data_IF_516208422985
#
_entry.id   IF_516208422985
#
_cell.length_a   1.000
_cell.length_b   1.000
_cell.length_c   1.000
_cell.angle_alpha   90.00
_cell.angle_beta   90.00
_cell.angle_gamma   90.00
#
_symmetry.space_group_name_H-M   'P 1'
#
loop_
_entity.id
_entity.type
_entity.pdbx_description
1 polymer ?
#
# COMPACT_ATOMS: atom_id res chain seq x y z
N UNK A 1 -9.23 21.46 5.45
CA UNK A 1 -8.47 21.47 6.05
C UNK A 1 -8.30 20.16 7.27
N UNK A 2 -9.51 20.05 7.59
CA UNK A 2 -9.72 18.71 8.91
C UNK A 2 -9.05 17.19 8.02
N UNK A 3 -9.91 17.07 6.75
CA UNK A 3 -9.50 15.74 6.19
C UNK A 3 -8.66 15.56 5.77
N UNK A 4 -7.77 16.42 5.24
CA UNK A 4 -6.19 16.58 5.35
C UNK A 4 -5.47 15.87 6.21
N UNK A 5 -5.47 16.66 7.37
CA UNK A 5 -4.98 16.40 8.44
C UNK A 5 -5.20 14.97 9.43
N UNK A 6 -6.40 14.49 9.13
CA UNK A 6 -6.77 12.92 9.76
C UNK A 6 -6.49 11.75 8.84
N UNK A 7 -5.92 12.29 7.56
CA UNK A 7 -5.76 10.98 6.30
C UNK A 7 -4.48 11.37 5.86
N UNK A 8 -3.38 12.07 6.07
CA UNK A 8 -1.94 12.51 5.75
C UNK A 8 -1.14 11.97 6.94
N UNK A 9 -1.23 12.44 8.26
CA UNK A 9 -0.54 12.12 9.22
C UNK A 9 -0.75 10.15 9.89
N UNK A 10 -0.05 10.08 10.49
CA UNK A 10 0.63 9.40 11.09
C UNK A 10 -0.15 9.12 12.62
N UNK A 11 -0.87 8.07 12.94
CA UNK A 11 -1.79 8.31 14.33
C UNK A 11 -1.11 7.02 14.84
N UNK A 12 -0.60 7.36 16.29
CA UNK A 12 -0.25 6.13 16.74
C UNK A 12 -0.90 5.75 18.43
N UNK A 13 -1.98 5.39 18.11
CA UNK A 13 -3.22 5.09 19.33
C UNK A 13 -2.35 3.95 20.20
N UNK A 14 -1.97 4.94 21.57
CA UNK A 14 -1.58 3.54 22.58
C UNK A 14 -2.74 3.60 23.43
N UNK A 15 -3.20 2.25 23.70
CA UNK A 15 -3.79 1.84 24.63
C UNK A 15 -3.53 0.76 25.61
N UNK A 16 -2.58 1.24 26.53
CA UNK A 16 -1.91 0.58 27.41
C UNK A 16 -3.08 0.07 28.72
N UNK A 17 -4.22 0.90 28.67
CA UNK A 17 -5.29 0.23 29.84
C UNK A 17 -6.12 -0.51 29.18
N UNK A 18 -6.02 -0.81 27.83
CA UNK A 18 -6.98 -1.85 27.41
C UNK A 18 -6.25 -3.05 27.25
N UNK A 19 -4.80 -2.94 26.73
CA UNK A 19 -4.10 -3.75 26.82
C UNK A 19 -3.88 -4.56 28.00
N UNK A 20 -3.72 -3.77 29.19
CA UNK A 20 -3.35 -4.39 30.76
C UNK A 20 -5.16 -5.27 30.71
N UNK A 21 -5.99 -5.32 30.42
CA UNK A 21 -7.20 -6.12 30.37
C UNK A 21 -6.50 -7.73 30.97
N UNK A 22 -5.70 -7.72 29.65
CA UNK A 22 -5.05 -9.14 29.15
C UNK A 22 -4.71 -9.91 30.40
N UNK A 23 -3.88 -8.91 31.22
CA UNK A 23 -2.96 -9.48 32.43
C UNK A 23 -4.74 -9.60 33.76
N UNK A 24 -5.50 -9.65 33.70
CA UNK A 24 -6.49 -9.66 34.43
C UNK A 24 -7.39 -11.03 33.99
N UNK A 25 -7.32 -11.10 32.93
CA UNK A 25 -7.94 -12.37 32.63
C UNK A 25 -7.16 -13.86 32.89
N UNK A 26 -8.33 -14.58 33.50
CA UNK A 26 -7.61 -16.39 34.48
C UNK A 26 -7.21 -17.28 32.65
N UNK A 27 -6.31 -17.61 33.15
CA UNK A 27 -5.92 -18.72 32.53
C UNK A 27 -6.96 -19.73 31.59
N UNK A 28 -7.73 -19.82 32.43
CA UNK A 28 -8.83 -21.38 31.95
C UNK A 28 -9.57 -20.15 30.81
N UNK A 29 -10.01 -19.32 31.30
CA UNK A 29 -10.84 -18.50 30.08
C UNK A 29 -10.61 -17.70 28.83
N UNK A 30 -8.90 -17.96 29.03
CA UNK A 30 -7.89 -16.98 27.88
C UNK A 30 -8.69 -17.73 26.51
N UNK A 31 -8.96 -18.88 26.45
CA UNK A 31 -9.19 -19.42 24.82
C UNK A 31 -10.41 -18.43 24.65
N UNK A 32 -11.32 -18.27 25.52
CA UNK A 32 -12.76 -17.46 24.72
C UNK A 32 -12.22 -15.79 24.35
N UNK A 33 -11.77 -15.82 25.50
CA UNK A 33 -11.51 -14.32 25.46
C UNK A 33 -9.87 -13.61 25.73
N UNK A 34 -9.15 -14.34 24.75
CA UNK A 34 -7.80 -13.66 24.54
C UNK A 34 -7.90 -12.60 23.09
N UNK A 35 -7.44 -11.41 23.95
CA UNK A 35 -7.44 -11.08 22.79
C UNK A 35 -5.85 -10.35 22.16
N UNK A 36 -5.05 -11.09 22.37
CA UNK A 36 -3.48 -10.69 22.58
C UNK A 36 -2.67 -9.87 21.12
N UNK A 37 -2.57 -9.28 20.65
CA UNK A 37 -2.23 -8.79 19.32
C UNK A 37 -0.85 -8.70 19.11
N UNK A 38 -0.11 -8.94 20.11
CA UNK A 38 1.33 -8.88 19.57
C UNK A 38 1.87 -10.01 18.81
N UNK A 39 1.21 -10.79 18.39
CA UNK A 39 1.63 -12.09 17.11
C UNK A 39 1.45 -11.75 16.08
N UNK A 40 0.60 -10.47 15.89
CA UNK A 40 -0.05 -10.30 14.30
C UNK A 40 0.84 -9.92 13.55
N UNK A 41 0.71 -10.48 12.47
CA UNK A 41 1.49 -10.13 11.54
C UNK A 41 0.58 -9.41 10.61
N UNK A 42 0.30 -7.84 10.61
CA UNK A 42 -0.09 -6.83 9.80
C UNK A 42 -0.26 -7.05 8.39
N UNK A 43 0.85 -7.45 7.68
CA UNK A 43 0.85 -7.39 6.61
C UNK A 43 0.01 -8.91 6.15
N UNK A 44 -0.07 -10.04 6.16
CA UNK A 44 -0.64 -10.96 6.21
C UNK A 44 -2.65 -10.56 6.24
N UNK A 45 -2.52 -9.80 7.25
CA UNK A 45 -4.40 -9.25 7.72
C UNK A 45 -4.92 -8.60 6.25
N UNK A 46 -3.72 -7.69 6.07
CA UNK A 46 -4.07 -6.43 5.26
C UNK A 46 -4.01 -7.27 3.79
N UNK A 47 -3.25 -7.92 3.25
CA UNK A 47 -2.96 -8.81 1.86
C UNK A 47 -3.99 -9.93 2.17
N UNK A 48 -5.14 -10.58 3.61
CA UNK A 48 -6.09 -11.37 3.64
C UNK A 48 -7.36 -10.34 3.07
N UNK A 49 -7.28 -9.00 3.81
CA UNK A 49 -8.31 -8.33 3.15
C UNK A 49 -8.62 -8.08 2.15
N UNK A 50 -7.55 -7.41 1.28
CA UNK A 50 -7.76 -6.72 -0.06
C UNK A 50 -8.16 -8.39 -0.67
N UNK A 51 -7.62 -9.71 -0.79
CA UNK A 51 -8.05 -10.44 -1.51
C UNK A 51 -9.58 -11.15 -1.27
N UNK A 52 -10.04 -10.81 -0.32
CA UNK A 52 -11.39 -10.99 0.45
C UNK A 52 -12.17 -9.80 -0.82
N UNK A 53 -11.71 -8.72 -0.33
CA UNK A 53 -12.62 -7.62 -1.04
C UNK A 53 -12.76 -7.61 -2.50
N UNK A 54 -11.44 -7.71 -3.22
CA UNK A 54 -11.08 -7.74 -4.26
C UNK A 54 -11.99 -9.58 -4.96
N UNK A 55 -12.37 -10.20 -3.99
CA UNK A 55 -12.98 -11.55 -4.49
C UNK A 55 -14.69 -11.24 -3.88
N UNK A 56 -15.04 -10.67 -3.05
CA UNK A 56 -16.54 -10.48 -2.30
C UNK A 56 -17.29 -8.76 -3.20
N UNK A 57 -16.47 -8.14 -2.77
CA UNK A 57 -16.55 -6.87 -3.56
C UNK A 57 -16.71 -6.47 -4.83
N UNK A 58 -15.53 -7.08 -5.32
CA UNK A 58 -15.21 -6.29 -6.73
C UNK A 58 -15.96 -7.81 -7.40
N UNK A 59 -16.07 -8.85 -6.82
CA UNK A 59 -16.21 -9.94 -7.70
C UNK A 59 -15.39 -10.48 -8.70
N UNK A 60 -14.24 -10.35 -8.17
CA UNK A 60 -12.99 -10.20 -9.57
C UNK A 60 -12.48 -12.00 -9.37
N UNK A 61 -12.14 -12.66 -10.42
CA UNK A 61 -12.11 -13.86 -10.52
C UNK A 61 -10.72 -13.88 -10.06
N UNK A 62 -10.31 -14.91 -9.05
CA UNK A 62 -8.60 -14.78 -8.59
C UNK A 62 -7.73 -15.30 -9.98
N UNK A 63 -8.37 -15.95 -11.08
CA UNK A 63 -7.43 -16.69 -12.13
C UNK A 63 -7.06 -15.12 -12.64
N UNK A 64 -7.90 -13.90 -12.91
CA UNK A 64 -7.83 -12.58 -13.65
C UNK A 64 -6.17 -11.92 -12.42
N UNK A 65 -6.08 -11.99 -11.41
CA UNK A 65 -4.94 -11.12 -10.42
C UNK A 65 -3.49 -10.95 -11.58
N UNK A 66 -3.29 -12.51 -11.84
CA UNK A 66 -2.36 -12.78 -12.76
C UNK A 66 -1.87 -11.96 -14.02
N UNK A 67 -3.11 -11.54 -14.86
CA UNK A 67 -3.53 -10.41 -15.51
C UNK A 67 -3.33 -9.26 -15.49
N UNK A 68 -3.88 -8.98 -14.08
CA UNK A 68 -4.01 -7.65 -13.55
C UNK A 68 -2.42 -7.01 -13.11
N UNK A 69 -1.47 -7.81 -12.41
CA UNK A 69 -0.11 -7.56 -11.96
C UNK A 69 0.18 -7.50 -13.81
N UNK A 70 0.46 -8.39 -14.77
CA UNK A 70 1.07 -8.02 -16.09
C UNK A 70 0.60 -6.74 -16.78
N UNK A 71 -0.63 -6.43 -16.28
CA UNK A 71 -1.09 -5.49 -17.03
C UNK A 71 -0.49 -3.85 -16.74
N UNK A 72 -0.16 -4.31 -14.92
CA UNK A 72 0.29 -3.26 -14.76
C UNK A 72 2.38 -2.95 -14.76
N UNK A 73 2.53 -4.33 -15.14
CA UNK A 73 4.05 -4.41 -15.63
C UNK A 73 4.14 -3.32 -16.41
N UNK A 74 3.11 -3.84 -17.65
CA UNK A 74 3.30 -3.15 -18.88
C UNK A 74 3.01 -2.06 -18.88
N UNK A 75 1.80 -1.37 -17.89
CA UNK A 75 1.96 0.28 -17.67
C UNK A 75 3.28 1.20 -17.53
N UNK A 76 3.81 0.21 -15.83
CA UNK A 76 4.82 0.85 -15.67
C UNK A 76 6.31 0.54 -16.35
N UNK A 77 6.47 -0.01 -17.39
CA UNK A 77 7.56 -0.27 -18.42
C UNK A 77 6.73 0.54 -19.09
N UNK A 78 5.87 1.00 -19.82
CA UNK A 78 5.45 2.30 -20.62
C UNK A 78 5.94 3.75 -20.20
N UNK A 79 5.44 3.87 -18.63
CA UNK A 79 5.58 4.85 -17.80
C UNK A 79 6.87 5.52 -17.73
N UNK A 80 7.89 4.16 -17.80
CA UNK A 80 9.21 4.52 -17.88
C UNK A 80 10.09 5.07 -19.25
N UNK A 81 9.56 3.88 -20.11
CA UNK A 81 9.37 4.56 -21.34
C UNK A 81 9.07 5.70 -21.94
N UNK A 82 8.16 6.73 -21.66
CA UNK A 82 7.46 7.89 -22.01
C UNK A 82 8.60 9.06 -21.14
N UNK A 83 8.47 8.75 -20.06
CA UNK A 83 9.55 9.58 -19.12
C UNK A 83 10.90 9.61 -19.25
N UNK A 84 11.28 8.92 -20.42
CA UNK A 84 12.90 8.16 -20.63
C UNK A 84 12.77 9.57 -22.00
N UNK A 85 11.70 9.17 -23.36
CA UNK A 85 12.02 10.10 -24.44
C UNK A 85 12.20 11.26 -24.31
N UNK A 86 10.96 11.65 -22.85
CA UNK A 86 10.64 13.02 -22.56
C UNK A 86 11.89 13.71 -22.29
N UNK A 87 12.99 13.07 -21.48
CA UNK A 87 13.92 13.91 -21.23
C UNK A 87 15.07 13.54 -21.81
N UNK A 88 14.77 13.14 -23.36
CA UNK A 88 15.88 13.23 -24.32
C UNK A 88 15.19 14.04 -24.90
N UNK A 89 14.63 14.02 -25.00
CA UNK A 89 13.58 14.93 -25.92
C UNK A 89 13.33 16.67 -25.51
N UNK A 90 13.48 17.00 -24.65
CA UNK A 90 14.36 17.48 -24.00
C UNK A 90 15.54 18.23 -23.53
N UNK A 91 16.70 17.12 -23.68
CA UNK A 91 17.83 17.19 -24.03
C UNK A 91 18.47 17.95 -25.36
N UNK A 92 17.94 17.06 -26.04
CA UNK A 92 18.05 17.81 -27.41
C UNK A 92 17.37 18.74 -27.55
N UNK A 93 16.45 19.65 -27.31
CA UNK A 93 15.56 20.82 -27.34
C UNK A 93 16.44 21.84 -26.66
N UNK A 94 17.11 21.18 -25.77
CA UNK A 94 18.26 22.40 -25.20
C UNK A 94 19.74 22.24 -25.88
N UNK A 95 20.14 21.02 -26.19
CA UNK A 95 21.15 21.14 -27.54
C UNK A 95 20.90 22.09 -28.43
N UNK A 96 19.55 21.90 -29.14
CA UNK A 96 19.05 23.08 -30.47
C UNK A 96 19.31 24.31 -29.90
N UNK A 97 18.98 24.63 -28.86
CA UNK A 97 18.70 26.14 -27.91
C UNK A 97 19.75 26.74 -27.94
N UNK A 98 20.94 25.87 -27.41
CA UNK A 98 22.35 26.17 -27.38
C UNK A 98 22.63 26.62 -28.38
N UNK A 99 23.24 27.87 -28.88
CA UNK A 99 23.56 27.67 -30.08
C UNK A 99 25.31 27.46 -30.02
N UNK A 100 26.15 26.82 -30.79
CA UNK A 100 27.27 26.58 -30.90
C UNK A 100 27.91 27.91 -30.82
N UNK A 101 28.36 28.38 -29.47
CA UNK A 101 28.55 29.21 -29.10
C UNK A 101 29.92 29.46 -28.74
N UNK A 102 31.23 29.07 -29.72
CA UNK A 102 32.41 28.90 -29.88
C UNK A 102 32.84 29.64 -31.46
#
# INVERSE_FOLDING_TARGET
>A
MALSTFTLQTWTFVNTNFLRLLTYIPDDEKDDFDFNFENINTENIFLNCLIGTQKYLFNTNPKKIKQAKNKLKKLVWIDRFLITVFFIFITWCLYLITPFRF
#
